data_IF_807342501382
#
_entry.id   IF_807342501382
#
_cell.length_a   1.000
_cell.length_b   1.000
_cell.length_c   1.000
_cell.angle_alpha   90.00
_cell.angle_beta   90.00
_cell.angle_gamma   90.00
#
_symmetry.space_group_name_H-M   'P 1'
#
loop_
_entity.id
_entity.type
_entity.pdbx_description
1 polymer ?
#
# COMPACT_ATOMS: atom_id res chain seq x y z
N UNK A 1 -33.74 -13.46 0.48
CA UNK A 1 -32.37 -12.49 -0.29
C UNK A 1 -32.46 -10.90 0.23
N UNK A 2 -31.40 -10.89 0.97
CA UNK A 2 -31.39 -9.72 1.77
C UNK A 2 -30.69 -8.72 1.17
N UNK A 3 -31.36 -7.76 0.48
CA UNK A 3 -30.63 -6.35 0.02
C UNK A 3 -29.53 -5.66 0.71
N UNK A 4 -28.47 -5.57 0.71
CA UNK A 4 -27.94 -4.94 1.82
C UNK A 4 -27.03 -3.43 1.11
N UNK A 5 -28.38 -2.20 1.47
CA UNK A 5 -28.34 -1.27 1.19
C UNK A 5 -27.29 -0.30 1.86
N UNK A 6 -25.93 -0.01 0.68
CA UNK A 6 -25.19 0.66 1.56
C UNK A 6 -25.38 2.51 1.72
N UNK A 7 -25.79 3.05 2.73
CA UNK A 7 -26.38 3.81 2.96
C UNK A 7 -24.12 5.01 2.99
N UNK A 8 -24.48 5.77 1.45
CA UNK A 8 -23.68 6.54 1.57
C UNK A 8 -23.70 7.70 2.28
N UNK A 9 -23.03 7.62 3.42
CA UNK A 9 -23.10 8.81 3.83
C UNK A 9 -22.47 9.89 3.31
N UNK A 10 -22.88 11.33 2.83
CA UNK A 10 -21.92 12.51 2.76
C UNK A 10 -21.44 13.53 4.15
N UNK A 11 -20.53 13.36 4.20
CA UNK A 11 -19.88 13.57 5.29
C UNK A 11 -19.64 15.21 4.38
N UNK A 12 -20.30 16.50 5.09
CA UNK A 12 -19.63 17.86 4.37
C UNK A 12 -18.29 17.95 4.68
N UNK A 13 -17.64 18.27 3.65
CA UNK A 13 -16.22 18.28 3.12
C UNK A 13 -16.63 19.98 3.16
N UNK A 14 -16.18 20.91 4.00
CA UNK A 14 -15.74 21.73 3.76
C UNK A 14 -15.15 22.77 2.51
N UNK A 15 -15.17 23.19 1.73
CA UNK A 15 -14.32 23.35 0.46
C UNK A 15 -13.16 23.84 0.90
N UNK A 16 -13.06 24.47 2.42
CA UNK A 16 -11.95 25.17 2.82
C UNK A 16 -10.99 24.49 3.34
N UNK A 17 -11.02 23.17 3.90
CA UNK A 17 -10.43 22.31 4.32
C UNK A 17 -9.79 20.99 3.33
N UNK A 18 -9.36 21.95 2.30
CA UNK A 18 -8.27 20.83 1.22
C UNK A 18 -6.99 20.36 1.66
N UNK A 19 -6.17 21.41 2.42
CA UNK A 19 -4.76 20.74 2.22
C UNK A 19 -4.38 20.67 4.13
N UNK A 20 -5.86 20.53 5.11
CA UNK A 20 -5.56 19.47 6.12
C UNK A 20 -5.68 17.91 5.89
N UNK A 21 -6.87 17.67 4.75
CA UNK A 21 -6.79 16.19 4.25
C UNK A 21 -5.76 15.56 3.82
N UNK A 22 -4.69 16.70 2.64
CA UNK A 22 -3.43 16.21 2.22
C UNK A 22 -2.78 16.19 3.43
N UNK A 23 -2.67 16.31 4.63
CA UNK A 23 -1.81 15.90 5.53
C UNK A 23 -2.46 14.94 6.40
N UNK A 24 -3.42 14.53 6.23
CA UNK A 24 -3.88 13.91 6.97
C UNK A 24 -3.43 12.08 6.91
N UNK A 25 -2.73 11.59 7.67
CA UNK A 25 -1.44 10.36 7.51
C UNK A 25 -2.40 9.01 8.05
N UNK A 26 -3.19 8.45 7.87
CA UNK A 26 -3.58 6.91 8.31
C UNK A 26 -2.59 6.03 8.72
N UNK A 27 -2.84 5.31 9.89
CA UNK A 27 -2.36 4.40 10.89
C UNK A 27 -1.90 2.77 10.32
N UNK A 28 -0.65 2.88 10.47
CA UNK A 28 -0.29 0.99 9.37
C UNK A 28 0.10 0.32 10.93
N UNK A 29 -0.34 -0.87 10.16
CA UNK A 29 0.77 -1.89 11.23
C UNK A 29 0.80 -2.86 9.94
N UNK A 30 2.53 -2.90 9.97
CA UNK A 30 3.38 -3.66 8.95
C UNK A 30 3.64 -5.19 10.07
N UNK A 31 3.06 -6.24 9.27
CA UNK A 31 4.00 -7.65 9.19
C UNK A 31 4.69 -8.37 8.12
N UNK A 32 5.68 -8.95 8.20
CA UNK A 32 6.54 -9.74 7.12
C UNK A 32 6.22 -11.31 7.78
N UNK A 33 5.92 -11.70 6.59
CA UNK A 33 5.61 -13.16 6.33
C UNK A 33 6.90 -13.69 5.43
N UNK A 34 6.94 -15.26 5.71
CA UNK A 34 8.62 -15.47 4.78
C UNK A 34 7.55 -17.02 3.61
N UNK A 35 6.50 -17.39 4.29
CA UNK A 35 6.11 -18.75 3.88
C UNK A 35 5.05 -18.06 3.38
N UNK A 36 4.76 -19.23 2.44
CA UNK A 36 2.92 -19.12 1.46
C UNK A 36 2.50 -20.45 1.83
N UNK A 37 1.53 -20.81 1.41
CA UNK A 37 0.88 -22.08 1.45
C UNK A 37 2.26 -22.98 1.21
N UNK A 38 1.80 -24.07 2.06
CA UNK A 38 3.13 -25.36 2.10
C UNK A 38 4.07 -25.03 2.57
N UNK A 39 4.51 -23.79 3.35
CA UNK A 39 5.72 -23.68 3.68
C UNK A 39 6.75 -23.39 2.87
N UNK A 40 6.41 -23.30 1.36
CA UNK A 40 6.92 -23.10 0.32
C UNK A 40 7.80 -21.86 0.38
N UNK A 41 8.81 -20.78 -0.06
CA UNK A 41 9.51 -19.67 0.47
C UNK A 41 8.22 -19.02 -0.41
N UNK A 42 7.90 -17.58 -0.12
CA UNK A 42 6.89 -16.94 -0.23
C UNK A 42 6.74 -15.60 0.28
N UNK A 43 7.92 -14.89 0.12
CA UNK A 43 8.06 -13.06 0.86
C UNK A 43 6.76 -12.41 0.46
N UNK A 44 5.89 -12.36 1.56
CA UNK A 44 4.58 -11.11 1.37
C UNK A 44 4.59 -10.35 2.80
N UNK A 45 3.92 -9.12 2.56
CA UNK A 45 3.37 -8.25 3.58
C UNK A 45 1.96 -8.07 4.33
N UNK A 46 2.04 -8.36 5.19
CA UNK A 46 0.51 -8.44 5.64
C UNK A 46 0.64 -6.96 6.46
N UNK A 47 -0.68 -5.88 5.67
CA UNK A 47 -0.70 -4.51 5.75
C UNK A 47 -1.80 -4.13 6.66
N UNK A 48 -2.38 -3.97 7.59
CA UNK A 48 -3.67 -3.37 8.76
C UNK A 48 -3.62 -1.69 8.71
N UNK A 49 -4.55 -0.93 7.62
CA UNK A 49 -4.36 0.07 7.87
C UNK A 49 -5.54 0.53 8.32
N UNK A 50 -5.56 1.55 9.08
CA UNK A 50 -7.19 2.59 10.01
C UNK A 50 -7.74 3.07 8.62
N UNK A 51 -9.18 2.56 8.89
CA UNK A 51 -9.90 3.03 7.71
C UNK A 51 -10.37 4.53 7.68
N UNK A 52 -9.27 5.46 8.37
CA UNK A 52 -9.82 6.77 8.66
C UNK A 52 -8.42 7.32 9.21
N UNK A 53 -8.84 8.70 9.70
CA UNK A 53 -7.55 9.83 10.36
C UNK A 53 -8.44 10.58 11.30
N UNK A 54 -8.00 11.15 12.57
CA UNK A 54 -8.53 11.74 13.69
C UNK A 54 -7.27 12.39 13.16
N UNK A 55 -7.59 14.00 13.68
CA UNK A 55 -6.98 14.97 13.21
C UNK A 55 -7.12 15.75 14.04
N UNK A 56 -5.43 16.19 15.37
CA UNK A 56 -5.39 17.20 16.28
C UNK A 56 -6.36 18.51 16.27
N UNK A 57 -6.97 19.12 15.58
CA UNK A 57 -8.17 19.81 15.27
C UNK A 57 -9.39 19.15 15.56
N UNK A 58 -9.78 18.33 15.87
CA UNK A 58 -11.08 17.47 16.07
C UNK A 58 -11.77 17.01 14.44
N UNK A 59 -10.96 17.11 13.27
CA UNK A 59 -11.39 16.45 12.25
C UNK A 59 -11.24 15.10 11.76
N UNK A 60 -12.25 14.71 11.76
CA UNK A 60 -12.02 13.05 11.27
C UNK A 60 -12.30 12.67 9.67
N UNK A 61 -11.52 11.75 9.18
CA UNK A 61 -11.74 11.61 7.87
C UNK A 61 -12.07 10.50 7.56
N UNK A 62 -12.93 10.08 7.36
CA UNK A 62 -12.80 8.10 6.97
C UNK A 62 -13.18 8.04 5.53
N UNK A 63 -13.37 6.76 5.06
CA UNK A 63 -13.54 6.28 4.15
C UNK A 63 -12.29 6.75 2.69
N UNK A 64 -10.73 5.64 2.98
CA UNK A 64 -10.14 6.05 2.63
C UNK A 64 -10.01 5.44 1.10
N UNK A 65 -10.04 6.12 0.24
CA UNK A 65 -9.95 5.82 -1.30
C UNK A 65 -8.62 5.24 -1.58
N UNK A 66 -8.20 3.54 -1.94
CA UNK A 66 -6.87 3.41 -2.51
C UNK A 66 -7.15 3.31 -3.71
N UNK A 67 -5.75 3.50 -4.44
CA UNK A 67 -5.40 3.07 -6.04
C UNK A 67 -4.48 1.85 -5.52
N UNK A 68 -5.24 0.66 -5.61
CA UNK A 68 -4.30 -0.50 -5.13
C UNK A 68 -3.31 -0.58 -6.97
N UNK A 69 -3.29 0.05 -7.97
CA UNK A 69 -2.83 -0.34 -8.46
C UNK A 69 -1.20 0.68 -8.53
N UNK A 70 -1.85 1.91 -7.97
CA UNK A 70 -1.03 3.06 -7.62
C UNK A 70 0.34 2.51 -6.33
N UNK A 71 -0.69 2.00 -5.39
CA UNK A 71 -0.16 1.81 -4.40
C UNK A 71 1.11 0.33 -4.79
N UNK A 72 0.35 -0.66 -5.29
CA UNK A 72 1.14 -1.92 -5.62
C UNK A 72 2.74 -1.08 -6.48
N UNK A 73 2.45 -0.31 -7.58
CA UNK A 73 3.88 0.38 -8.22
C UNK A 73 4.26 0.99 -6.94
N UNK A 74 3.82 1.74 -6.38
CA UNK A 74 4.91 2.70 -5.40
C UNK A 74 5.81 1.54 -4.48
N UNK A 75 5.35 0.63 -3.94
CA UNK A 75 5.51 -0.55 -3.21
C UNK A 75 6.51 -1.13 -4.38
N UNK A 76 6.77 -1.63 -5.46
CA UNK A 76 7.71 -1.95 -6.30
C UNK A 76 8.61 -0.88 -6.58
N UNK A 77 8.54 0.15 -6.81
CA UNK A 77 9.37 1.06 -6.97
C UNK A 77 10.59 1.16 -5.49
N UNK A 78 9.72 1.53 -4.74
CA UNK A 78 10.54 1.53 -3.41
C UNK A 78 11.72 0.18 -3.29
N UNK A 79 10.69 -0.77 -2.94
CA UNK A 79 11.69 -2.17 -3.29
C UNK A 79 13.18 -2.14 -4.58
N UNK A 80 12.63 -1.85 -5.44
CA UNK A 80 14.10 -2.13 -6.20
C UNK A 80 15.10 -0.78 -5.71
N UNK A 81 14.61 0.53 -5.34
CA UNK A 81 14.94 1.21 -4.98
C UNK A 81 15.99 1.03 -4.05
N UNK A 82 15.72 0.12 -2.98
CA UNK A 82 15.98 -0.39 -1.58
C UNK A 82 17.17 -1.37 -2.12
N UNK A 83 16.98 -2.31 -2.88
CA UNK A 83 17.64 -3.54 -3.11
C UNK A 83 18.76 -2.50 -4.08
N UNK A 84 18.40 -1.77 -4.70
CA UNK A 84 19.72 -0.89 -5.74
C UNK A 84 20.72 -0.31 -4.69
N UNK A 85 20.25 0.26 -3.76
CA UNK A 85 20.71 0.80 -2.72
C UNK A 85 21.78 0.06 -1.89
N UNK A 86 21.28 -1.49 -1.49
CA UNK A 86 21.29 -2.41 -0.81
C UNK A 86 22.89 -2.84 -1.65
N UNK A 87 22.79 -2.95 -3.11
CA UNK A 87 23.29 -3.49 -4.26
C UNK A 87 25.05 -2.86 -4.40
N UNK A 88 24.83 -1.83 -3.85
CA UNK A 88 26.09 -0.99 -4.12
C UNK A 88 27.44 -0.98 -3.48
N UNK A 89 27.17 -2.56 -3.23
CA UNK A 89 28.61 -3.36 -2.47
C UNK A 89 29.14 -4.81 -3.52
N UNK A 90 28.67 -5.33 -4.42
CA UNK A 90 28.80 -6.17 -4.96
C UNK A 90 27.36 -5.77 -6.68
N UNK A 91 28.62 -6.00 -7.66
CA UNK A 91 27.42 -5.50 -9.17
C UNK A 91 26.77 -6.73 -9.48
N UNK A 92 26.70 -7.84 -9.22
CA UNK A 92 25.95 -9.11 -9.42
C UNK A 92 24.82 -9.06 -9.16
N UNK A 93 24.03 -8.38 -8.65
CA UNK A 93 23.13 -8.01 -7.45
C UNK A 93 21.81 -6.94 -8.37
N UNK A 94 22.36 -6.16 -9.01
CA UNK A 94 21.65 -5.07 -10.01
C UNK A 94 20.91 -6.04 -10.65
N UNK A 95 21.46 -7.08 -11.45
CA UNK A 95 20.53 -7.88 -12.66
C UNK A 95 19.26 -8.54 -12.39
N UNK A 96 19.45 -8.96 -11.15
CA UNK A 96 18.74 -10.17 -10.15
C UNK A 96 17.34 -9.13 -9.91
N UNK A 97 17.78 -8.32 -9.23
CA UNK A 97 16.56 -7.23 -8.74
C UNK A 97 15.90 -6.86 -9.84
N UNK A 98 16.61 -6.49 -10.76
CA UNK A 98 15.91 -6.03 -12.41
C UNK A 98 14.73 -7.28 -12.73
N UNK A 99 15.44 -8.18 -12.91
CA UNK A 99 14.99 -9.88 -13.50
C UNK A 99 13.72 -10.01 -12.15
N UNK A 100 13.68 -10.14 -11.20
CA UNK A 100 12.22 -10.16 -10.25
C UNK A 100 11.21 -9.15 -10.29
N UNK A 101 11.47 -7.83 -10.52
CA UNK A 101 10.28 -6.84 -10.69
C UNK A 101 9.78 -6.48 -12.13
N UNK A 102 10.08 -7.54 -13.32
CA UNK A 102 9.20 -7.54 -14.26
C UNK A 102 7.79 -8.30 -13.58
N UNK A 103 6.90 -7.82 -14.00
CA UNK A 103 5.44 -8.71 -14.41
C UNK A 103 5.88 -10.00 -15.08
N UNK A 104 5.46 -11.19 -14.39
CA UNK A 104 5.23 -12.73 -15.12
C UNK A 104 4.64 -12.15 -16.28
N UNK A 105 4.74 -12.52 -17.34
CA UNK A 105 3.64 -12.70 -18.59
C UNK A 105 2.85 -13.65 -18.47
N UNK A 106 1.58 -13.49 -18.25
CA UNK A 106 0.94 -14.48 -18.27
C UNK A 106 0.94 -15.91 -19.04
N UNK A 107 1.12 -16.99 -18.91
CA UNK A 107 1.63 -18.12 -19.57
C UNK A 107 0.69 -18.17 -20.63
N UNK A 108 0.95 -19.12 -21.81
CA UNK A 108 0.34 -19.44 -22.84
C UNK A 108 0.12 -20.85 -22.58
#
# INVERSE_FOLDING_TARGET
MSTKTFARVRLPCNRSRRSSREQARPGAVVAWQTFGDSLSYHPHLHILMTDGVFMPEGDSYGYLDWDALQLTSLVRDSIVASCTHASRGSPASVSSARRLARPRSPGR
#
